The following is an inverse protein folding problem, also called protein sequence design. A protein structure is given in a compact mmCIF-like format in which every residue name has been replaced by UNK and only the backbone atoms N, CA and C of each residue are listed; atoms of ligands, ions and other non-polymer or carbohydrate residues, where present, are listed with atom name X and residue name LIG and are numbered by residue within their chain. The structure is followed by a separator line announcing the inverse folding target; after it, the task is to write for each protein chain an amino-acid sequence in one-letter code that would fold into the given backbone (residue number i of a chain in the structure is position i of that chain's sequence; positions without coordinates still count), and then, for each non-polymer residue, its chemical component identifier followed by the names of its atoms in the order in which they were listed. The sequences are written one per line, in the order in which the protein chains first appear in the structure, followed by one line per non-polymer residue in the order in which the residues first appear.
data_IF_264913528765
#
_entry.id   IF_264913528765
#
_cell.length_a   1.000
_cell.length_b   1.000
_cell.length_c   1.000
_cell.angle_alpha   90.00
_cell.angle_beta   90.00
_cell.angle_gamma   90.00
#
_symmetry.space_group_name_H-M   'P 1'
#
loop_
_entity.id
_entity.type
_entity.pdbx_description
1 polymer ?
#
# COMPACT_ATOMS: atom_id res chain seq x y z
N UNK A 1 -32.52 60.15 12.07
CA UNK A 1 -31.92 58.67 12.43
C UNK A 1 -32.23 57.24 11.87
N UNK A 2 -32.64 57.00 10.50
CA UNK A 2 -31.48 56.50 10.50
C UNK A 2 -31.54 54.75 10.83
N UNK A 3 -31.65 53.72 10.95
CA UNK A 3 -30.83 53.08 9.21
C UNK A 3 -32.04 52.05 9.18
N UNK A 4 -32.10 51.99 7.43
CA UNK A 4 -32.53 50.77 6.80
C UNK A 4 -31.70 49.56 7.11
N UNK A 5 -32.08 48.19 7.13
CA UNK A 5 -31.30 46.95 6.91
C UNK A 5 -31.70 46.25 5.66
N UNK A 6 -30.46 46.75 5.02
CA UNK A 6 -30.56 45.95 3.17
C UNK A 6 -29.20 45.40 3.08
N UNK A 7 -28.53 44.31 3.42
CA UNK A 7 -27.51 43.21 2.93
C UNK A 7 -27.79 41.95 3.72
N UNK A 8 -27.30 41.19 3.15
CA UNK A 8 -26.95 40.80 1.54
C UNK A 8 -27.08 38.85 1.55
N UNK A 9 -27.74 38.82 -0.03
CA UNK A 9 -27.46 37.27 0.15
C UNK A 9 -26.20 36.68 0.02
N UNK A 10 -25.67 35.62 1.00
CA UNK A 10 -24.24 35.19 0.62
C UNK A 10 -25.35 33.79 0.46
N UNK A 11 -25.15 33.28 -1.18
CA UNK A 11 -25.10 31.91 -1.44
C UNK A 11 -23.37 31.61 -1.36
N UNK A 12 -22.97 30.58 -0.16
CA UNK A 12 -22.05 30.10 -0.19
C UNK A 12 -22.05 28.90 -1.10
N UNK A 13 -21.56 28.53 -2.49
CA UNK A 13 -21.90 27.79 -2.75
C UNK A 13 -21.49 26.28 -2.84
N UNK A 14 -22.61 25.60 -3.19
CA UNK A 14 -22.19 23.87 -2.65
C UNK A 14 -21.28 23.94 -3.94
N UNK A 15 -20.03 23.61 -3.85
CA UNK A 15 -19.29 23.07 -4.39
C UNK A 15 -19.25 21.59 -4.59
N UNK A 16 -19.86 20.95 -5.54
CA UNK A 16 -20.19 19.57 -5.88
C UNK A 16 -18.86 18.80 -6.32
N UNK A 17 -18.79 18.41 -5.05
CA UNK A 17 -17.37 17.49 -5.28
C UNK A 17 -17.11 16.41 -6.41
N UNK A 18 -17.25 16.88 -6.73
CA UNK A 18 -16.64 15.76 -8.28
C UNK A 18 -15.65 14.44 -7.72
N UNK A 19 -16.67 13.85 -7.31
CA UNK A 19 -16.07 12.39 -7.08
C UNK A 19 -15.56 12.57 -8.69
N UNK A 20 -14.56 11.80 -8.80
CA UNK A 20 -13.83 11.20 -9.89
C UNK A 20 -14.34 9.89 -9.31
N UNK A 21 -15.10 8.95 -10.30
CA UNK A 21 -15.71 7.63 -10.39
C UNK A 21 -14.36 6.81 -10.69
N UNK A 22 -13.50 6.55 -10.11
CA UNK A 22 -12.59 5.82 -10.81
C UNK A 22 -12.14 4.46 -10.62
N UNK A 23 -13.07 3.74 -11.49
CA UNK A 23 -13.33 2.64 -11.69
C UNK A 23 -12.12 1.48 -10.93
N UNK A 24 -12.43 1.16 -9.38
CA UNK A 24 -11.45 0.19 -8.73
C UNK A 24 -11.41 -0.99 -9.30
N UNK A 25 -10.72 -0.84 -10.57
CA UNK A 25 -10.65 -2.52 -10.98
C UNK A 25 -9.39 -3.13 -10.29
N UNK A 26 -10.27 -3.64 -8.97
CA UNK A 26 -9.54 -4.90 -7.71
C UNK A 26 -8.95 -5.85 -9.07
N UNK A 27 -7.46 -6.01 -8.93
CA UNK A 27 -6.79 -6.97 -9.15
C UNK A 27 -7.33 -8.54 -8.87
N UNK A 28 -7.51 -8.55 -7.97
CA UNK A 28 -7.59 -9.61 -7.20
C UNK A 28 -8.90 -10.17 -7.62
N UNK A 29 -9.75 -9.67 -8.43
CA UNK A 29 -10.84 -10.82 -8.89
C UNK A 29 -10.44 -11.25 -10.35
N UNK A 30 -8.85 -10.32 -10.67
CA UNK A 30 -8.02 -11.14 -11.88
C UNK A 30 -7.15 -12.89 -11.39
N UNK A 31 -7.41 -13.00 -9.84
CA UNK A 31 -6.15 -14.28 -9.00
C UNK A 31 -7.26 -15.41 -9.31
N UNK A 32 -6.65 -16.28 -8.94
CA UNK A 32 -6.74 -17.21 -8.41
C UNK A 32 -6.63 -17.58 -7.06
N UNK A 33 -7.87 -18.35 -6.01
CA UNK A 33 -7.27 -18.20 -4.54
C UNK A 33 -6.25 -18.85 -3.92
N UNK A 34 -4.93 -19.11 -4.67
CA UNK A 34 -3.50 -18.90 -3.87
C UNK A 34 -3.34 -18.06 -4.53
N UNK A 35 -3.13 -17.21 -5.04
CA UNK A 35 -2.44 -15.92 -5.55
C UNK A 35 -3.63 -14.72 -4.31
N UNK A 36 -4.77 -14.76 -4.32
CA UNK A 36 -5.17 -13.86 -3.67
C UNK A 36 -4.93 -14.31 -2.50
N UNK A 37 -4.54 -15.94 -1.59
CA UNK A 37 -4.07 -16.20 -0.24
C UNK A 37 -2.61 -15.45 -0.25
N UNK A 38 -2.20 -15.24 -0.96
CA UNK A 38 -0.65 -15.20 -1.18
C UNK A 38 -0.86 -13.31 -1.01
N UNK A 39 -1.60 -12.47 -1.93
CA UNK A 39 -1.49 -11.46 -1.43
C UNK A 39 -2.07 -10.83 -0.33
N UNK A 40 -3.09 -11.34 0.39
CA UNK A 40 -3.42 -11.02 1.75
C UNK A 40 -2.08 -11.54 2.58
N UNK A 41 -1.32 -12.51 2.37
CA UNK A 41 -0.31 -12.59 3.27
C UNK A 41 1.12 -11.67 3.72
N UNK A 42 1.69 -11.61 1.98
CA UNK A 42 1.93 -10.20 1.98
C UNK A 42 1.85 -8.49 2.44
N UNK A 43 0.15 -8.19 1.93
CA UNK A 43 -0.25 -7.40 2.82
C UNK A 43 -0.26 -7.23 4.33
N UNK A 44 -0.60 -8.70 4.51
CA UNK A 44 -0.56 -8.43 6.17
C UNK A 44 0.88 -8.32 6.88
N UNK A 45 2.23 -8.87 6.14
CA UNK A 45 3.00 -8.80 6.95
C UNK A 45 3.54 -7.43 6.61
N UNK A 46 3.36 -6.31 5.39
CA UNK A 46 3.62 -5.40 4.73
C UNK A 46 2.99 -4.22 6.19
N UNK A 47 1.82 -4.35 6.52
CA UNK A 47 1.14 -3.59 7.06
C UNK A 47 1.73 -3.87 8.80
N UNK A 48 2.06 -4.69 8.65
CA UNK A 48 2.63 -5.07 10.47
C UNK A 48 4.58 -4.56 10.54
N UNK A 49 4.92 -4.69 9.59
CA UNK A 49 6.22 -5.01 9.57
C UNK A 49 7.17 -3.89 8.81
N UNK A 50 6.48 -3.20 7.85
CA UNK A 50 7.07 -2.27 6.89
C UNK A 50 6.23 -0.71 7.56
N UNK A 51 5.43 -0.95 7.17
CA UNK A 51 3.93 0.44 7.28
C UNK A 51 4.79 1.02 8.82
N UNK A 52 4.98 0.67 10.13
CA UNK A 52 5.12 1.42 11.00
C UNK A 52 6.59 2.37 10.94
N UNK A 53 7.07 2.12 10.12
CA UNK A 53 8.45 2.36 9.63
C UNK A 53 9.21 3.15 8.59
N UNK A 54 8.09 3.17 7.38
CA UNK A 54 7.77 3.76 6.46
C UNK A 54 8.09 5.49 6.82
N UNK A 55 7.47 6.04 7.16
CA UNK A 55 7.69 7.87 7.32
C UNK A 55 8.72 8.31 7.85
N UNK A 56 9.43 7.39 8.77
CA UNK A 56 10.16 7.80 9.74
C UNK A 56 11.43 7.65 9.03
N UNK A 57 11.66 6.50 8.25
CA UNK A 57 13.12 5.99 7.26
C UNK A 57 12.87 7.14 6.25
N UNK A 58 12.03 7.59 5.68
CA UNK A 58 11.58 8.24 4.54
C UNK A 58 12.32 10.16 4.29
N UNK A 59 11.65 10.38 6.57
CA UNK A 59 11.91 11.53 6.29
C UNK A 59 13.54 11.93 7.03
N UNK A 60 14.19 10.69 7.41
CA UNK A 60 15.29 10.86 7.90
C UNK A 60 16.60 10.14 7.05
N UNK A 61 16.14 9.50 6.32
CA UNK A 61 16.61 8.55 5.41
C UNK A 61 18.18 8.10 5.70
N UNK A 62 17.51 6.91 7.06
CA UNK A 62 18.04 5.89 7.94
C UNK A 62 17.19 5.31 8.25
N UNK A 63 17.61 3.58 8.14
CA UNK A 63 16.86 2.49 8.63
C UNK A 63 17.27 2.22 10.24
N UNK A 64 16.36 2.09 10.65
CA UNK A 64 16.11 1.55 12.34
C UNK A 64 17.07 0.56 12.91
N UNK A 65 17.82 0.70 13.63
CA UNK A 65 19.02 -0.10 14.01
C UNK A 65 18.72 -1.40 15.03
N UNK A 66 17.21 -0.82 15.72
CA UNK A 66 16.34 -1.76 16.08
C UNK A 66 15.86 -2.87 15.38
N UNK A 67 15.27 -2.67 14.09
CA UNK A 67 14.59 -3.84 13.64
C UNK A 67 15.57 -4.51 12.56
N UNK A 68 15.87 -5.51 12.06
CA UNK A 68 16.57 -6.13 11.25
C UNK A 68 15.39 -6.82 9.79
N UNK A 69 14.70 -5.44 9.08
CA UNK A 69 13.64 -5.89 8.50
C UNK A 69 13.74 -6.67 6.97
N UNK A 70 15.62 -6.35 6.69
CA UNK A 70 15.60 -7.58 5.55
C UNK A 70 15.86 -8.71 5.88
N UNK A 71 16.05 -9.54 7.46
CA UNK A 71 15.51 -10.62 7.91
C UNK A 71 14.31 -11.22 8.01
N UNK A 72 13.82 -10.33 8.07
CA UNK A 72 12.50 -10.84 8.59
C UNK A 72 11.72 -10.71 6.87
N UNK A 73 12.11 -10.14 5.91
CA UNK A 73 11.65 -9.88 4.36
C UNK A 73 12.25 -11.37 3.89
N UNK A 74 13.51 -11.78 4.13
CA UNK A 74 14.24 -12.65 3.98
C UNK A 74 13.57 -14.08 4.71
N UNK A 75 12.80 -14.28 5.79
CA UNK A 75 12.52 -15.18 6.72
C UNK A 75 11.31 -15.41 5.98
N UNK A 76 10.22 -14.64 5.37
CA UNK A 76 9.06 -14.43 4.74
C UNK A 76 9.29 -14.57 3.32
N UNK A 77 10.47 -15.37 3.06
CA UNK A 77 10.47 -15.59 1.31
C UNK A 77 10.40 -14.50 0.22
N UNK A 78 10.35 -13.05 0.86
CA UNK A 78 10.34 -12.29 -0.19
C UNK A 78 11.33 -11.84 -1.06
N UNK A 79 12.50 -11.98 -0.76
CA UNK A 79 13.61 -12.17 -1.40
C UNK A 79 14.12 -13.21 -2.49
N UNK A 80 13.45 -14.35 -2.20
CA UNK A 80 13.38 -15.36 -3.05
C UNK A 80 12.11 -16.06 -4.06
N UNK A 81 11.14 -15.29 -4.10
CA UNK A 81 10.37 -15.83 -4.80
C UNK A 81 10.32 -16.39 -6.34
N UNK A 82 11.30 -15.87 -7.47
CA UNK A 82 11.63 -16.75 -8.42
C UNK A 82 12.88 -17.26 -8.56
N UNK A 83 13.51 -17.27 -7.25
CA UNK A 83 14.68 -18.14 -7.42
C UNK A 83 14.45 -19.38 -7.08
N UNK A 84 14.89 -20.65 -7.81
CA UNK A 84 14.77 -21.93 -7.25
C UNK A 84 15.28 -22.74 -6.41
N UNK A 85 14.17 -23.10 -5.92
CA UNK A 85 14.40 -23.70 -4.13
C UNK A 85 15.58 -24.01 -3.98
N UNK A 86 16.25 -24.86 -4.91
CA UNK A 86 17.75 -25.16 -4.20
C UNK A 86 18.62 -24.21 -3.95
N UNK A 87 18.49 -23.30 -4.54
CA UNK A 87 18.84 -21.97 -3.44
C UNK A 87 17.91 -21.69 -2.59
N UNK A 88 17.17 -22.32 -2.00
CA UNK A 88 16.27 -21.66 -0.96
C UNK A 88 14.74 -20.51 -1.28
N UNK A 89 14.86 -20.51 -3.03
CA UNK A 89 13.83 -19.99 -3.29
C UNK A 89 12.19 -20.19 -3.26
N UNK A 90 11.06 -20.08 -3.84
CA UNK A 90 9.75 -20.51 -3.66
C UNK A 90 10.04 -20.81 -5.31
N UNK A 91 10.42 -20.59 -6.59
CA UNK A 91 10.25 -21.27 -7.71
C UNK A 91 9.32 -20.72 -8.02
N UNK A 92 8.48 -19.64 -8.18
CA UNK A 92 7.44 -18.99 -8.31
C UNK A 92 8.00 -18.20 -9.37
N UNK A 93 6.84 -17.25 -10.22
CA UNK A 93 6.51 -16.71 -11.46
C UNK A 93 6.88 -15.23 -11.42
N UNK A 94 6.97 -14.65 -12.31
CA UNK A 94 6.80 -12.87 -11.77
C UNK A 94 5.57 -12.51 -11.48
N UNK A 95 4.49 -13.23 -11.81
CA UNK A 95 3.27 -12.53 -11.12
C UNK A 95 3.07 -12.71 -9.63
N UNK A 96 3.54 -13.78 -8.80
CA UNK A 96 3.53 -13.36 -7.33
C UNK A 96 4.66 -12.64 -7.14
N UNK A 97 5.90 -12.03 -7.86
CA UNK A 97 6.87 -11.12 -7.50
C UNK A 97 6.03 -10.09 -7.59
N UNK A 98 5.07 -10.02 -8.76
CA UNK A 98 4.27 -8.58 -8.93
C UNK A 98 3.41 -8.22 -8.06
N UNK A 99 2.55 -9.31 -7.53
CA UNK A 99 1.99 -9.32 -6.29
C UNK A 99 2.43 -8.83 -5.10
N UNK A 100 3.63 -9.11 -4.46
CA UNK A 100 4.12 -9.01 -3.10
C UNK A 100 4.96 -7.83 -3.57
N UNK A 101 5.34 -7.15 -4.74
CA UNK A 101 6.22 -5.97 -5.04
C UNK A 101 4.85 -4.93 -4.70
N UNK A 102 3.75 -5.08 -5.11
CA UNK A 102 2.60 -3.79 -5.05
C UNK A 102 2.32 -3.61 -3.79
N UNK A 103 1.98 -5.20 -3.11
CA UNK A 103 1.91 -4.57 -1.89
C UNK A 103 2.71 -4.34 -0.64
N UNK A 104 3.99 -4.58 -0.62
CA UNK A 104 5.15 -3.91 -0.35
C UNK A 104 5.27 -1.86 -0.68
N UNK A 105 4.95 -2.44 -2.02
CA UNK A 105 5.27 -0.58 -1.99
C UNK A 105 3.85 0.03 -1.54
N UNK A 106 2.84 -0.54 -1.08
CA UNK A 106 1.48 0.15 -0.41
C UNK A 106 1.47 0.33 0.67
N UNK A 107 2.68 -0.22 1.66
CA UNK A 107 3.23 -0.28 2.87
C UNK A 107 4.26 1.16 2.98
N UNK A 108 4.89 0.93 1.90
CA UNK A 108 6.20 1.84 2.01
C UNK A 108 6.14 3.28 1.99
#
# INVERSE_FOLDING_TARGET
MQRLFAAGKNFSAVLSRNRTHHASFTTSLLFDDTQKQFKESVAQFAQENIAPYAEKIDRTNCFPKDIDLWKLMGDFNLHGITAPEQYGGLGLGYLYHCIAMEEISRAS
#
